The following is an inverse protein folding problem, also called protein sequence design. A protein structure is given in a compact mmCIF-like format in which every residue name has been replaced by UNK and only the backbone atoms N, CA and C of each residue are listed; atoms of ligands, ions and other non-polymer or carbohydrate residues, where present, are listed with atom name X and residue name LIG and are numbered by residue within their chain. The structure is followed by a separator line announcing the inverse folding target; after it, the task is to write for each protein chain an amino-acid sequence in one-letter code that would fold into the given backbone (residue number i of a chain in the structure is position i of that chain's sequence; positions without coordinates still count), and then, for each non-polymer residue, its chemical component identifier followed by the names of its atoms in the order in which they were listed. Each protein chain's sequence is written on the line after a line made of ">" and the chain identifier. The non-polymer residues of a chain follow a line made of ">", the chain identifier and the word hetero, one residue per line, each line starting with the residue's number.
data_IF_137701428270
#
_entry.id   IF_137701428270
#
_cell.length_a   1.000
_cell.length_b   1.000
_cell.length_c   1.000
_cell.angle_alpha   90.00
_cell.angle_beta   90.00
_cell.angle_gamma   90.00
#
_symmetry.space_group_name_H-M   'P 1'
#
loop_
_entity.id
_entity.type
_entity.pdbx_description
1 polymer ?
#
# COMPACT_ATOMS: atom_id res chain seq x y z
N UNK A 1 -38.35 -24.32 -13.75
CA UNK A 1 -38.07 -23.22 -13.85
C UNK A 1 -37.21 -22.74 -12.16
N UNK A 2 -35.95 -22.43 -12.97
CA UNK A 2 -34.95 -21.86 -12.06
C UNK A 2 -34.33 -20.92 -12.30
N UNK A 3 -34.70 -20.24 -11.61
CA UNK A 3 -34.23 -18.15 -11.57
C UNK A 3 -32.17 -18.33 -11.40
N UNK A 4 -31.70 -17.92 -12.90
CA UNK A 4 -30.37 -17.64 -12.35
C UNK A 4 -30.23 -16.59 -11.17
N UNK A 5 -29.31 -16.76 -10.60
CA UNK A 5 -29.52 -15.47 -9.56
C UNK A 5 -27.84 -15.06 -10.13
N UNK A 6 -28.18 -13.72 -10.50
CA UNK A 6 -26.93 -12.79 -11.01
C UNK A 6 -26.06 -12.33 -10.16
N UNK A 7 -24.89 -12.80 -9.58
CA UNK A 7 -24.04 -11.85 -8.67
C UNK A 7 -24.19 -10.09 -8.98
N UNK A 8 -24.73 -9.51 -7.62
CA UNK A 8 -24.40 -8.45 -7.36
C UNK A 8 -23.08 -7.40 -7.60
N UNK A 9 -22.75 -6.98 -8.26
CA UNK A 9 -21.40 -6.20 -8.92
C UNK A 9 -21.14 -5.88 -10.09
N UNK A 10 -21.56 -6.78 -11.09
CA UNK A 10 -21.39 -6.34 -12.73
C UNK A 10 -21.86 -4.69 -13.44
N UNK A 11 -22.38 -4.14 -12.21
CA UNK A 11 -22.84 -2.94 -12.52
C UNK A 11 -21.51 -1.32 -12.80
N UNK A 12 -21.64 -1.29 -14.40
CA UNK A 12 -21.18 0.21 -14.79
C UNK A 12 -19.77 0.01 -15.56
N UNK A 13 -20.04 0.29 -16.90
CA UNK A 13 -18.03 0.20 -17.31
C UNK A 13 -17.77 1.81 -16.92
N UNK A 14 -16.72 1.51 -16.33
CA UNK A 14 -15.85 2.98 -15.52
C UNK A 14 -15.56 3.54 -16.76
N UNK A 15 -16.07 4.59 -17.10
CA UNK A 15 -15.76 5.94 -18.04
C UNK A 15 -14.76 6.52 -17.13
N UNK A 16 -13.55 5.53 -16.79
CA UNK A 16 -12.57 6.70 -16.32
C UNK A 16 -12.09 7.20 -17.28
N UNK A 17 -11.81 9.19 -16.99
CA UNK A 17 -11.17 9.91 -17.40
C UNK A 17 -10.16 9.44 -18.27
N UNK A 18 -10.23 10.14 -19.95
CA UNK A 18 -8.81 9.91 -20.18
C UNK A 18 -7.20 10.07 -19.67
N UNK A 19 -6.57 8.98 -19.56
CA UNK A 19 -5.48 9.15 -18.97
C UNK A 19 -4.99 10.17 -18.71
N UNK A 20 -5.01 11.41 -17.51
CA UNK A 20 -4.48 12.50 -17.73
C UNK A 20 -3.10 12.10 -17.43
N UNK A 21 -1.97 12.15 -18.19
CA UNK A 21 -0.67 11.88 -18.29
C UNK A 21 0.11 12.62 -17.07
N UNK A 22 0.57 12.54 -16.02
CA UNK A 22 0.95 13.25 -15.20
C UNK A 22 2.10 14.23 -15.14
N UNK A 23 1.99 15.34 -15.35
CA UNK A 23 2.78 16.78 -15.25
C UNK A 23 3.87 16.55 -14.78
N UNK A 24 4.46 15.96 -13.88
CA UNK A 24 5.29 15.52 -12.92
C UNK A 24 6.23 14.60 -13.63
N UNK A 25 7.63 15.23 -13.90
CA UNK A 25 8.71 14.19 -13.82
C UNK A 25 10.14 14.16 -12.82
N UNK A 26 9.79 14.93 -12.04
CA UNK A 26 10.86 14.50 -11.00
C UNK A 26 10.42 15.44 -10.11
N UNK A 27 10.44 14.52 -9.01
CA UNK A 27 10.14 15.11 -7.18
C UNK A 27 11.45 15.26 -6.59
N UNK A 28 11.75 16.22 -5.72
CA UNK A 28 12.93 15.78 -4.85
C UNK A 28 12.43 15.31 -3.62
N UNK A 29 13.14 13.94 -2.81
CA UNK A 29 12.47 14.16 -1.05
C UNK A 29 12.34 14.82 -0.70
N UNK A 30 11.31 15.10 0.45
CA UNK A 30 11.00 15.93 0.98
C UNK A 30 12.40 15.69 2.89
N UNK A 31 12.53 16.75 3.01
CA UNK A 31 13.32 17.28 4.16
C UNK A 31 12.48 16.21 5.52
N UNK A 32 11.68 16.19 5.75
CA UNK A 32 10.26 15.39 6.61
C UNK A 32 10.52 14.15 6.70
N UNK A 33 11.54 13.15 6.00
CA UNK A 33 11.64 11.96 5.66
C UNK A 33 12.90 11.89 6.39
N UNK A 34 12.06 10.14 7.55
CA UNK A 34 12.55 10.02 8.76
C UNK A 34 14.11 9.63 8.59
N UNK A 35 14.58 8.70 7.53
CA UNK A 35 15.73 8.39 7.28
C UNK A 35 16.10 7.82 5.88
N UNK A 36 17.33 7.86 5.77
CA UNK A 36 17.40 6.89 4.72
C UNK A 36 16.72 5.94 4.09
N UNK A 37 16.55 4.73 4.67
CA UNK A 37 15.55 3.98 4.42
C UNK A 37 14.24 4.56 3.86
N UNK A 38 13.41 5.91 4.05
CA UNK A 38 12.29 6.61 4.20
C UNK A 38 12.74 7.41 2.45
N UNK A 39 13.78 7.65 2.56
CA UNK A 39 14.42 8.63 0.81
C UNK A 39 14.48 7.80 0.01
N UNK A 40 14.92 6.29 0.28
CA UNK A 40 15.25 5.33 -0.34
C UNK A 40 14.04 4.78 -1.47
N UNK A 41 12.95 4.67 -0.23
CA UNK A 41 11.72 4.12 -0.34
C UNK A 41 11.12 5.65 -1.48
N UNK A 42 10.69 6.32 -0.87
CA UNK A 42 10.58 8.07 -1.82
C UNK A 42 11.00 7.63 -3.22
N UNK A 43 12.09 7.56 -3.50
CA UNK A 43 12.80 7.61 -4.60
C UNK A 43 12.25 6.71 -5.26
N UNK A 44 12.26 5.51 -5.14
CA UNK A 44 11.59 4.48 -5.81
C UNK A 44 10.50 4.36 -6.00
N UNK A 45 9.50 5.06 -5.05
CA UNK A 45 7.91 5.10 -5.42
C UNK A 45 7.61 6.02 -6.20
N UNK A 46 8.17 7.44 -5.89
CA UNK A 46 7.63 8.56 -6.60
C UNK A 46 8.34 7.90 -8.28
N UNK A 47 9.14 7.42 -8.42
CA UNK A 47 9.91 6.92 -9.95
C UNK A 47 8.74 6.61 -10.69
N UNK A 48 7.98 5.37 -9.75
CA UNK A 48 7.78 4.46 -10.52
C UNK A 48 6.02 4.93 -10.73
N UNK A 49 5.31 5.70 -9.60
CA UNK A 49 4.28 7.08 -9.74
C UNK A 49 4.20 7.79 -10.83
N UNK A 50 5.19 8.29 -11.21
CA UNK A 50 5.48 9.14 -12.41
C UNK A 50 5.56 8.75 -13.54
N UNK A 51 6.16 7.25 -13.36
CA UNK A 51 6.57 6.40 -14.69
C UNK A 51 5.35 5.82 -15.45
N UNK A 52 4.10 5.65 -14.35
CA UNK A 52 3.18 5.41 -14.20
C UNK A 52 2.30 6.58 -14.95
N UNK A 53 2.59 7.94 -15.09
CA UNK A 53 1.87 9.11 -15.36
C UNK A 53 0.73 9.60 -13.99
N UNK A 54 0.55 8.57 -12.56
CA UNK A 54 -0.79 8.82 -11.69
C UNK A 54 0.06 9.03 -10.34
N UNK A 55 0.79 10.04 -10.15
CA UNK A 55 1.61 11.00 -9.57
C UNK A 55 1.48 12.15 -9.93
N UNK A 56 0.93 13.04 -9.04
CA UNK A 56 0.98 14.53 -9.11
C UNK A 56 1.65 15.48 -7.20
N UNK A 57 1.83 16.74 -7.62
CA UNK A 57 2.54 17.54 -6.55
C UNK A 57 1.24 17.07 -5.42
N UNK A 58 0.15 17.01 -5.29
CA UNK A 58 -1.05 16.77 -4.69
C UNK A 58 -0.83 15.58 -3.81
N UNK A 59 -0.07 14.45 -4.24
CA UNK A 59 -0.07 13.33 -3.74
C UNK A 59 1.04 13.54 -2.92
N UNK A 60 2.22 14.26 -3.07
CA UNK A 60 3.56 14.15 -2.34
C UNK A 60 3.27 14.00 -0.48
N UNK A 61 2.02 14.39 0.37
CA UNK A 61 2.01 14.52 1.76
C UNK A 61 1.84 12.79 1.64
N UNK A 62 1.20 12.22 0.72
CA UNK A 62 0.85 10.86 0.99
C UNK A 62 1.70 9.53 0.57
N UNK A 63 2.33 10.22 -0.24
CA UNK A 63 3.83 9.36 -0.52
C UNK A 63 4.70 9.54 0.20
N UNK A 64 4.52 10.48 1.33
CA UNK A 64 5.73 11.16 2.50
C UNK A 64 5.34 9.97 4.01
N UNK A 65 3.85 10.73 3.73
CA UNK A 65 3.23 9.47 5.39
C UNK A 65 3.37 7.83 4.66
N UNK A 66 3.69 7.49 3.64
CA UNK A 66 3.85 6.28 3.23
C UNK A 66 5.07 5.54 3.67
N UNK A 67 6.43 6.39 3.20
CA UNK A 67 7.69 6.36 3.57
C UNK A 67 7.82 6.48 4.81
N UNK A 68 7.27 7.36 5.50
CA UNK A 68 7.58 7.35 7.10
C UNK A 68 6.73 6.57 7.94
N UNK A 69 5.76 5.89 7.37
CA UNK A 69 5.34 4.51 8.12
C UNK A 69 6.13 3.21 7.93
N UNK A 70 6.89 2.93 6.50
CA UNK A 70 7.45 2.21 6.18
C UNK A 70 8.89 2.41 7.20
N UNK A 71 9.37 2.89 7.57
CA UNK A 71 10.71 3.38 8.83
C UNK A 71 10.38 3.35 10.04
N UNK A 72 9.32 3.96 10.32
CA UNK A 72 8.39 3.15 11.66
C UNK A 72 8.04 1.56 11.78
N UNK A 73 7.88 0.77 10.77
CA UNK A 73 6.86 -0.24 10.63
C UNK A 73 8.82 -1.11 11.25
N UNK A 74 9.61 -0.59 10.46
CA UNK A 74 11.10 -1.57 10.16
C UNK A 74 11.53 -0.89 11.85
N UNK A 75 11.67 0.35 12.26
CA UNK A 75 12.37 0.62 13.52
C UNK A 75 11.78 -0.14 14.43
N UNK A 76 10.16 -0.71 14.38
CA UNK A 76 9.38 -1.12 15.65
C UNK A 76 9.62 -2.36 15.48
N UNK A 77 9.82 -3.14 14.34
CA UNK A 77 10.41 -4.42 14.24
C UNK A 77 11.87 -4.66 14.93
N UNK A 78 12.51 -3.93 14.81
CA UNK A 78 14.60 -3.67 15.32
C UNK A 78 14.62 -4.12 16.37
N UNK A 79 13.25 -3.36 17.32
CA UNK A 79 12.89 -3.08 18.92
C UNK A 79 12.34 -4.83 19.01
N UNK A 80 11.34 -5.20 18.57
CA UNK A 80 10.71 -6.18 19.19
C UNK A 80 11.70 -7.70 19.05
N UNK A 81 13.04 -7.55 17.52
CA UNK A 81 14.32 -8.81 17.62
C UNK A 81 14.67 -8.57 18.72
N UNK A 82 15.27 -6.92 19.17
CA UNK A 82 15.87 -6.77 20.18
C UNK A 82 15.62 -7.33 21.64
N UNK A 83 14.31 -6.92 21.37
CA UNK A 83 13.84 -7.75 23.08
C UNK A 83 13.43 -9.36 22.64
N UNK A 84 13.68 -9.82 21.59
CA UNK A 84 13.61 -11.06 21.38
C UNK A 84 14.73 -12.22 21.87
N UNK A 85 15.63 -11.26 22.48
CA UNK A 85 17.14 -12.10 22.24
C UNK A 85 17.18 -12.07 23.78
N UNK A 86 16.32 -11.56 24.46
CA UNK A 86 16.21 -11.06 26.08
C UNK A 86 15.28 -11.46 26.90
N UNK A 87 13.99 -11.66 26.26
CA UNK A 87 12.84 -12.05 26.73
C UNK A 87 12.67 -13.81 25.59
N UNK A 88 13.56 -15.04 25.92
CA UNK A 88 13.40 -16.00 25.10
C UNK A 88 11.75 -16.34 25.41
N UNK A 89 10.95 -16.44 26.36
CA UNK A 89 9.90 -16.84 26.75
C UNK A 89 8.65 -16.11 25.86
N UNK A 90 8.56 -14.81 26.13
CA UNK A 90 7.43 -13.93 24.96
C UNK A 90 8.17 -13.53 23.59
N UNK A 91 9.02 -14.30 23.28
CA UNK A 91 10.13 -13.27 22.40
C UNK A 91 10.35 -11.82 21.99
N UNK A 92 10.16 -11.39 23.05
CA UNK A 92 9.73 -9.50 22.73
C UNK A 92 8.37 -9.61 22.72
N UNK A 93 7.29 -9.92 22.62
CA UNK A 93 5.61 -9.77 22.24
C UNK A 93 4.91 -9.28 23.16
N UNK A 94 5.83 -9.72 24.74
CA UNK A 94 4.64 -9.45 25.49
C UNK A 94 5.88 -8.08 26.31
N UNK A 95 5.13 -7.31 27.48
CA UNK A 95 5.55 -6.79 28.08
C UNK A 95 4.61 -7.00 29.76
N UNK A 96 5.47 -7.00 31.21
CA UNK A 96 5.14 -6.78 32.40
C UNK A 96 3.97 -5.42 32.28
N UNK A 97 2.49 -5.61 32.39
CA UNK A 97 1.54 -4.48 33.29
C UNK A 97 1.42 -4.17 34.33
N UNK A 98 1.25 -2.93 34.54
CA UNK A 98 1.01 -2.68 36.16
C UNK A 98 0.61 -3.76 36.98
N UNK A 99 -0.15 -4.51 37.09
CA UNK A 99 -0.86 -5.58 37.58
C UNK A 99 -0.20 -6.78 37.92
N UNK A 100 0.83 -7.17 37.08
CA UNK A 100 1.71 -8.25 36.96
C UNK A 100 1.34 -8.85 35.80
N UNK A 101 0.30 -9.00 34.90
CA UNK A 101 -0.24 -9.42 33.91
C UNK A 101 0.61 -8.92 32.53
N UNK A 102 0.98 -10.41 31.85
CA UNK A 102 1.42 -9.82 30.26
C UNK A 102 0.25 -9.03 29.80
N UNK A 103 1.26 -8.25 28.66
CA UNK A 103 0.28 -7.52 27.96
C UNK A 103 1.26 -6.93 26.44
N UNK A 104 0.43 -6.62 25.44
CA UNK A 104 1.24 -7.14 24.12
C UNK A 104 2.48 -5.23 24.00
N UNK A 105 3.75 -5.44 24.10
CA UNK A 105 4.56 -4.47 24.17
C UNK A 105 4.31 -3.83 22.70
N UNK A 106 4.44 -2.27 23.08
CA UNK A 106 4.13 -1.51 22.03
C UNK A 106 4.65 -1.36 21.60
N UNK A 107 6.31 -1.96 20.96
CA UNK A 107 6.47 -1.97 19.72
C UNK A 107 5.53 -2.64 18.83
N UNK A 108 4.73 -3.70 19.00
CA UNK A 108 3.96 -4.91 18.31
C UNK A 108 2.69 -4.10 17.77
N UNK A 109 2.19 -2.98 18.69
CA UNK A 109 1.21 -2.39 18.52
C UNK A 109 1.53 -1.10 17.09
N UNK A 110 2.79 -0.47 17.53
CA UNK A 110 3.43 0.47 16.53
C UNK A 110 3.24 -0.21 15.15
N UNK A 111 3.68 -1.43 15.34
CA UNK A 111 4.44 -2.30 14.02
C UNK A 111 2.64 -2.73 13.09
N UNK A 112 1.54 -3.41 14.20
CA UNK A 112 0.69 -2.75 13.12
C UNK A 112 0.21 -2.13 12.64
N UNK A 113 -0.25 -0.92 13.71
CA UNK A 113 -0.48 0.51 12.98
C UNK A 113 0.36 0.90 11.58
N UNK A 114 1.30 0.56 11.64
CA UNK A 114 2.05 0.83 10.10
C UNK A 114 1.96 0.10 9.25
N UNK A 115 1.87 -1.53 9.53
CA UNK A 115 1.30 -2.48 8.84
C UNK A 115 0.04 -2.03 7.75
N UNK A 116 -1.32 -1.33 8.74
CA UNK A 116 -2.80 -0.94 8.17
C UNK A 116 -2.55 0.51 7.58
N UNK A 117 -1.60 1.59 7.70
CA UNK A 117 -1.13 2.29 7.45
C UNK A 117 -0.64 2.11 5.68
N UNK A 118 0.37 1.22 5.11
CA UNK A 118 1.04 0.97 4.39
C UNK A 118 0.21 0.59 3.46
N UNK A 119 -0.86 -0.44 4.19
CA UNK A 119 -1.61 -0.89 3.28
C UNK A 119 -3.03 0.36 2.45
N UNK A 120 -3.31 0.90 3.51
CA UNK A 120 -4.13 1.86 3.10
C UNK A 120 -3.62 2.86 1.71
N UNK A 121 -2.53 3.64 2.38
CA UNK A 121 -2.15 4.35 2.03
C UNK A 121 -1.28 3.78 0.51
N UNK A 122 -0.51 2.61 0.77
CA UNK A 122 -0.62 2.12 -0.66
C UNK A 122 -1.62 1.82 -1.50
N UNK A 123 -2.43 1.74 -1.07
CA UNK A 123 -3.82 1.64 -2.35
C UNK A 123 -3.93 3.00 -2.91
N UNK A 124 -4.37 4.05 -2.39
CA UNK A 124 -4.78 5.31 -2.63
C UNK A 124 -3.69 5.58 -3.70
N UNK A 125 -2.14 5.43 -3.52
CA UNK A 125 -1.51 5.73 -4.25
C UNK A 125 -1.61 4.61 -5.28
N UNK A 126 -2.28 3.39 -5.54
CA UNK A 126 -2.08 2.35 -6.50
C UNK A 126 -0.46 1.67 -6.45
N UNK A 127 -0.07 1.40 -5.16
CA UNK A 127 1.28 0.62 -5.51
C UNK A 127 0.83 -0.80 -4.88
N UNK A 128 -0.48 -1.07 -4.29
CA UNK A 128 -0.53 -2.55 -3.67
C UNK A 128 -0.90 -3.25 -5.39
N UNK A 129 -1.19 -4.76 -5.12
CA UNK A 129 -1.01 -5.75 -6.55
C UNK A 129 -2.58 -5.50 -6.98
N UNK A 130 -3.39 -5.31 -6.44
CA UNK A 130 -5.00 -5.19 -6.83
C UNK A 130 -4.73 -3.84 -7.70
N UNK A 131 -4.69 -2.86 -7.43
CA UNK A 131 -4.30 -1.27 -7.80
C UNK A 131 -3.62 -1.35 -9.01
N UNK A 132 -2.86 -1.91 -9.37
CA UNK A 132 -1.87 -1.87 -10.20
C UNK A 132 -3.12 -2.95 -11.70
N UNK A 133 -2.86 -4.39 -11.21
CA UNK A 133 -4.43 -4.95 -12.01
C UNK A 133 -5.40 -4.06 -12.63
N UNK A 134 -6.04 -3.13 -11.24
CA UNK A 134 -6.80 -2.63 -11.87
C UNK A 134 -6.84 -1.37 -12.43
N UNK A 135 -5.25 -0.65 -12.48
CA UNK A 135 -4.64 0.28 -13.84
C UNK A 135 -4.23 -0.02 -14.75
N UNK A 136 -3.71 -1.73 -15.07
CA UNK A 136 -3.30 -2.00 -16.44
C UNK A 136 -4.18 -2.79 -17.06
N UNK A 137 -5.43 -3.21 -16.62
CA UNK A 137 -6.56 -4.01 -17.04
C UNK A 137 -7.83 -3.44 -17.65
N UNK A 138 -7.85 -1.77 -17.29
CA UNK A 138 -8.68 -1.17 -18.66
C UNK A 138 -8.34 -1.21 -19.89
N UNK A 139 -7.76 -1.73 -20.28
CA UNK A 139 -7.44 -2.02 -21.56
C UNK A 139 -8.79 -3.19 -22.27
N UNK A 140 -9.59 -2.80 -22.46
CA UNK A 140 -10.53 -3.91 -22.80
C UNK A 140 -9.72 -4.21 -23.30
N UNK A 141 -9.97 -6.03 -24.02
CA UNK A 141 -9.68 -6.41 -25.48
C UNK A 141 -10.69 -5.58 -26.21
N UNK A 142 -10.04 -4.72 -27.38
CA UNK A 142 -11.30 -4.40 -28.58
C UNK A 142 -11.72 -6.24 -28.35
N UNK A 143 -13.58 -5.91 -28.60
CA UNK A 143 -14.20 -6.44 -28.84
C UNK A 143 -13.87 -7.69 -30.15
N UNK A 144 -12.77 -8.54 -30.27
CA UNK A 144 -12.58 -9.51 -31.07
C UNK A 144 -14.08 -10.52 -31.32
N UNK A 145 -15.11 -9.81 -32.01
CA UNK A 145 -16.11 -10.42 -32.53
C UNK A 145 -16.08 -11.88 -32.10
N UNK A 146 -16.78 -12.97 -31.71
CA UNK A 146 -16.45 -14.29 -31.34
C UNK A 146 -16.61 -14.69 -32.92
N UNK A 147 -15.48 -15.46 -33.62
CA UNK A 147 -15.68 -16.14 -34.46
C UNK A 147 -16.77 -17.23 -34.71
N UNK A 148 -17.30 -17.26 -33.53
CA UNK A 148 -18.34 -18.78 -32.94
C UNK A 148 -19.46 -18.34 -32.83
N UNK A 149 -20.07 -16.75 -33.01
CA UNK A 149 -21.75 -16.45 -33.39
C UNK A 149 -22.35 -17.15 -34.50
N UNK A 150 -21.76 -17.65 -35.88
CA UNK A 150 -21.97 -18.31 -36.43
C UNK A 150 -21.93 -19.64 -36.60
N UNK A 151 -22.09 -20.27 -35.60
CA UNK A 151 -21.85 -21.92 -35.76
C UNK A 151 -23.43 -22.26 -34.74
#
# INVERSE_FOLDING_TARGET
>A
MGTAMRAAGGGRKQNLPTKNKSSLTRIAPPKELLSETAIGLWKTQSKILIERGTFELEDAPLLLAYCNSFHLMITAEKVIAALALKDLENLGLADLGGTGGLKKHPAVAVRNDCVSQLARLGSLLGLDPLSRIRMTGGSSPEEEENEFDEF
#
